data_IF_496621100664
#
_entry.id   IF_496621100664
#
_cell.length_a   1.000
_cell.length_b   1.000
_cell.length_c   1.000
_cell.angle_alpha   90.00
_cell.angle_beta   90.00
_cell.angle_gamma   90.00
#
_symmetry.space_group_name_H-M   'P 1'
#
loop_
_entity.id
_entity.type
_entity.pdbx_description
1 polymer ?
#
# COMPACT_ATOMS: atom_id res chain seq x y z
N UNK A 1 -24.38 -6.99 10.52
CA UNK A 1 -23.63 -7.68 11.04
C UNK A 1 -24.02 -7.97 12.28
N UNK A 2 -24.49 -7.30 13.40
CA UNK A 2 -24.67 -7.24 14.65
C UNK A 2 -25.69 -8.80 15.16
N UNK A 3 -26.58 -8.80 13.98
CA UNK A 3 -27.90 -9.81 14.20
C UNK A 3 -26.67 -11.39 14.10
N UNK A 4 -26.08 -11.19 12.92
CA UNK A 4 -25.66 -12.52 12.64
C UNK A 4 -25.04 -13.36 13.82
N UNK A 5 -23.76 -12.48 14.73
CA UNK A 5 -23.32 -12.66 16.02
C UNK A 5 -23.82 -13.40 16.56
N UNK A 6 -24.87 -12.88 17.19
CA UNK A 6 -26.29 -12.60 18.19
C UNK A 6 -26.69 -14.01 17.77
N UNK A 7 -26.90 -14.29 16.67
CA UNK A 7 -27.60 -16.05 16.40
C UNK A 7 -26.62 -16.80 16.34
N UNK A 8 -25.09 -16.40 16.04
CA UNK A 8 -24.08 -17.19 16.00
C UNK A 8 -23.67 -17.45 17.74
N UNK A 9 -24.25 -16.82 18.44
CA UNK A 9 -23.80 -16.64 19.95
C UNK A 9 -24.65 -18.18 20.77
N UNK A 10 -26.39 -17.81 20.15
CA UNK A 10 -27.11 -18.28 20.45
C UNK A 10 -26.82 -20.13 20.35
N UNK A 11 -26.80 -20.18 18.95
CA UNK A 11 -26.02 -21.35 18.18
C UNK A 11 -24.96 -21.74 19.49
N UNK A 12 -23.76 -21.32 19.55
CA UNK A 12 -23.15 -21.75 20.21
C UNK A 12 -23.46 -22.09 21.69
N UNK A 13 -24.39 -21.52 22.30
CA UNK A 13 -24.83 -21.93 23.83
C UNK A 13 -25.32 -23.31 23.67
N UNK A 14 -25.66 -23.84 22.94
CA UNK A 14 -26.44 -25.43 22.54
C UNK A 14 -25.83 -26.26 21.68
N UNK A 15 -24.10 -26.65 21.82
CA UNK A 15 -23.37 -27.07 21.44
C UNK A 15 -24.03 -29.50 20.81
N UNK A 16 -24.35 -29.44 21.78
CA UNK A 16 -25.66 -30.52 22.17
C UNK A 16 -26.51 -31.04 20.50
N UNK A 17 -26.94 -29.84 19.76
CA UNK A 17 -27.84 -29.72 19.13
C UNK A 17 -27.55 -29.58 17.09
N UNK A 18 -25.87 -29.55 17.49
CA UNK A 18 -25.32 -29.06 15.63
C UNK A 18 -26.11 -28.17 14.81
N UNK A 19 -26.53 -27.28 15.57
CA UNK A 19 -27.39 -25.85 14.97
C UNK A 19 -26.47 -25.08 13.99
N UNK A 20 -26.63 -25.25 12.46
CA UNK A 20 -26.11 -24.48 11.52
C UNK A 20 -27.12 -23.52 11.25
N UNK A 21 -26.81 -21.99 11.49
CA UNK A 21 -27.83 -21.16 10.64
C UNK A 21 -27.50 -20.95 9.47
N UNK A 22 -28.17 -21.13 8.55
CA UNK A 22 -28.31 -20.91 7.23
C UNK A 22 -28.82 -19.36 6.54
N UNK A 23 -28.55 -18.58 6.17
CA UNK A 23 -28.70 -17.65 5.51
C UNK A 23 -27.86 -17.52 4.22
N UNK A 24 -28.92 -17.22 3.21
CA UNK A 24 -28.43 -17.23 1.97
C UNK A 24 -27.31 -16.06 1.33
N UNK A 25 -26.94 -15.23 2.66
CA UNK A 25 -26.81 -14.09 1.98
C UNK A 25 -25.26 -13.91 3.46
N UNK A 26 -25.28 -15.15 4.10
CA UNK A 26 -24.27 -15.52 5.34
C UNK A 26 -22.71 -15.42 5.23
N UNK A 27 -22.43 -16.21 3.22
CA UNK A 27 -20.89 -15.33 3.21
C UNK A 27 -20.55 -14.21 2.24
N UNK A 28 -21.06 -13.45 2.37
CA UNK A 28 -20.86 -11.76 2.21
C UNK A 28 -20.68 -11.81 3.81
N UNK A 29 -21.85 -11.77 4.74
CA UNK A 29 -21.25 -10.98 5.63
C UNK A 29 -20.27 -11.90 6.92
N UNK A 30 -20.16 -12.74 6.52
CA UNK A 30 -18.49 -13.31 7.08
C UNK A 30 -17.68 -12.81 6.45
N UNK A 31 -17.60 -12.54 5.05
CA UNK A 31 -16.36 -11.83 4.60
C UNK A 31 -15.97 -10.30 4.93
N UNK A 32 -17.35 -9.38 5.18
CA UNK A 32 -17.41 -8.03 5.77
C UNK A 32 -16.37 -8.13 6.95
N UNK A 33 -17.27 -9.09 7.94
CA UNK A 33 -16.76 -9.46 8.97
C UNK A 33 -15.09 -9.30 9.47
N UNK A 34 -14.60 -9.65 8.15
CA UNK A 34 -13.05 -10.16 8.12
C UNK A 34 -12.26 -9.15 7.59
N UNK A 35 -12.98 -8.46 6.87
CA UNK A 35 -12.10 -7.52 5.68
C UNK A 35 -11.47 -6.36 7.25
N UNK A 36 -12.05 -5.57 7.50
CA UNK A 36 -10.82 -4.86 8.38
C UNK A 36 -9.92 -5.11 8.91
N UNK A 37 -9.61 -6.23 9.92
CA UNK A 37 -8.27 -6.90 10.41
C UNK A 37 -7.40 -7.35 9.17
N UNK A 38 -8.16 -7.85 8.13
CA UNK A 38 -7.23 -8.54 6.90
C UNK A 38 -6.48 -7.48 5.95
N UNK A 39 -7.32 -6.38 5.39
CA UNK A 39 -7.14 -5.07 4.87
C UNK A 39 -5.82 -4.74 5.97
N UNK A 40 -5.94 -4.54 6.74
CA UNK A 40 -4.92 -4.05 8.16
C UNK A 40 -3.60 -4.23 7.75
N UNK A 41 -3.64 -5.57 8.16
CA UNK A 41 -2.52 -6.58 8.01
C UNK A 41 -2.01 -6.92 6.30
N UNK A 42 -2.34 -6.87 5.48
CA UNK A 42 -2.42 -6.91 3.88
C UNK A 42 -1.53 -5.84 3.97
N UNK A 43 -2.11 -4.40 3.88
CA UNK A 43 -1.50 -2.91 3.37
C UNK A 43 -0.30 -3.20 4.37
N UNK A 44 0.06 -3.18 5.54
CA UNK A 44 1.03 -3.02 6.34
C UNK A 44 2.26 -4.46 5.96
N UNK A 45 1.73 -5.54 5.05
CA UNK A 45 2.68 -6.44 5.12
C UNK A 45 3.09 -5.66 3.61
N UNK A 46 2.21 -5.15 2.67
CA UNK A 46 2.62 -4.80 1.10
C UNK A 46 3.27 -4.08 1.53
N UNK A 47 3.34 -2.77 2.83
CA UNK A 47 4.61 -1.17 3.15
C UNK A 47 5.58 -1.79 3.35
N UNK A 48 5.92 -3.55 4.01
CA UNK A 48 6.97 -3.66 4.34
C UNK A 48 7.74 -4.18 3.21
N UNK A 49 7.28 -5.02 2.33
CA UNK A 49 7.52 -5.67 1.11
C UNK A 49 8.14 -4.77 0.03
N UNK A 50 7.72 -3.53 0.13
CA UNK A 50 8.30 -2.55 -0.78
C UNK A 50 9.54 -1.99 -0.18
N UNK A 51 9.49 -1.36 1.16
CA UNK A 51 10.56 -0.83 1.87
C UNK A 51 12.25 -2.21 1.25
N UNK A 52 11.41 -3.16 1.77
CA UNK A 52 12.44 -4.47 0.90
C UNK A 52 13.09 -4.25 -0.37
N UNK A 53 12.02 -3.97 -1.11
CA UNK A 53 12.80 -4.12 -2.82
C UNK A 53 12.93 -2.75 -3.26
N UNK A 54 13.00 -1.89 -2.32
CA UNK A 54 13.57 -0.58 -2.62
C UNK A 54 15.22 -0.45 -1.95
N UNK A 55 15.29 -1.05 -0.54
CA UNK A 55 16.50 -1.23 -0.16
C UNK A 55 17.50 -2.05 -1.25
N UNK A 56 17.09 -3.03 -1.52
CA UNK A 56 17.69 -4.03 -2.51
C UNK A 56 18.12 -3.18 -4.26
N UNK A 57 17.25 -2.33 -4.09
CA UNK A 57 17.34 -1.70 -5.93
C UNK A 57 17.99 -0.83 -5.72
N UNK A 58 18.68 -0.34 -4.50
CA UNK A 58 19.26 1.31 -4.56
C UNK A 58 20.68 0.82 -3.49
N UNK A 59 21.54 1.35 -4.11
CA UNK A 59 23.08 0.89 -3.02
C UNK A 59 23.21 2.01 -2.45
N UNK A 60 22.10 3.58 -2.62
CA UNK A 60 23.26 4.75 -2.00
C UNK A 60 22.60 5.46 -1.10
N UNK A 61 22.82 5.26 0.25
CA UNK A 61 22.13 5.55 1.43
C UNK A 61 21.21 7.34 1.45
N UNK A 62 21.94 7.83 0.50
CA UNK A 62 21.27 9.46 0.61
C UNK A 62 20.26 9.62 -0.60
N UNK A 63 20.18 8.82 -1.49
CA UNK A 63 18.62 8.47 -2.26
C UNK A 63 18.03 7.59 -1.94
N UNK A 64 18.49 6.25 -0.74
CA UNK A 64 17.61 5.57 0.12
C UNK A 64 16.48 6.70 0.64
N UNK A 65 17.00 7.60 1.44
CA UNK A 65 15.98 8.60 2.34
C UNK A 65 15.18 9.34 1.99
N UNK A 66 15.60 9.75 0.51
CA UNK A 66 15.00 10.54 -0.28
C UNK A 66 13.63 9.97 -0.58
N UNK A 67 14.00 9.00 -1.68
CA UNK A 67 12.86 7.90 -1.69
C UNK A 67 12.13 7.30 -1.02
N UNK A 68 12.27 6.73 0.46
CA UNK A 68 11.88 6.43 1.16
C UNK A 68 10.67 7.36 1.69
N UNK A 69 11.07 8.60 1.88
CA UNK A 69 10.46 9.94 2.30
C UNK A 69 9.13 10.16 1.23
N UNK A 70 9.44 9.69 -0.34
CA UNK A 70 8.84 10.08 -1.39
C UNK A 70 7.48 9.17 -1.19
N UNK A 71 7.92 7.88 -0.74
CA UNK A 71 7.08 6.95 -1.03
C UNK A 71 6.39 6.62 0.46
N UNK A 72 6.73 7.27 1.62
CA UNK A 72 6.08 7.13 2.76
C UNK A 72 5.20 8.31 2.58
N UNK A 73 5.29 9.37 1.80
CA UNK A 73 4.45 10.39 1.56
C UNK A 73 3.02 9.94 0.73
N UNK A 74 3.58 8.90 -0.33
CA UNK A 74 2.61 8.96 -1.30
C UNK A 74 1.57 7.78 -0.45
N UNK A 75 2.02 7.02 0.40
CA UNK A 75 1.38 5.83 1.35
C UNK A 75 0.20 6.58 2.04
N UNK A 76 0.85 7.38 2.40
CA UNK A 76 0.39 8.39 3.61
C UNK A 76 -0.88 8.56 3.04
N UNK A 77 -0.52 9.38 2.21
CA UNK A 77 -1.57 10.52 0.93
C UNK A 77 -2.67 9.65 0.47
N UNK A 78 -2.21 8.06 0.09
CA UNK A 78 -3.51 7.58 -0.16
C UNK A 78 -4.77 6.83 0.99
N UNK A 79 -3.92 6.68 2.12
CA UNK A 79 -4.51 6.61 3.54
C UNK A 79 -5.56 7.44 3.70
N UNK A 80 -4.98 8.66 3.89
CA UNK A 80 -5.57 9.93 4.36
C UNK A 80 -6.28 10.55 3.05
N UNK A 81 -6.37 10.25 1.85
CA UNK A 81 -7.79 10.21 1.22
C UNK A 81 -8.67 9.76 1.42
N UNK A 82 -8.59 8.08 1.40
CA UNK A 82 -9.68 7.30 2.13
C UNK A 82 -10.49 7.65 3.13
N UNK A 83 -9.76 7.98 4.52
CA UNK A 83 -10.20 8.82 5.71
C UNK A 83 -11.12 10.15 5.58
N UNK A 84 -10.53 10.91 4.92
CA UNK A 84 -11.28 11.82 4.04
C UNK A 84 -12.50 11.73 3.85
N UNK A 85 -13.04 11.17 2.54
CA UNK A 85 -13.90 10.27 1.86
C UNK A 85 -14.66 9.87 2.64
N UNK A 86 -14.66 9.52 4.42
CA UNK A 86 -15.52 8.40 4.49
C UNK A 86 -15.73 7.33 3.77
N UNK A 87 -14.73 6.45 3.10
CA UNK A 87 -15.04 5.23 2.11
C UNK A 87 -15.15 4.39 3.16
N UNK A 88 -15.90 3.62 3.71
CA UNK A 88 -16.48 2.02 3.96
C UNK A 88 -15.34 1.03 3.48
N UNK A 89 -14.33 0.82 4.52
CA UNK A 89 -13.57 -0.52 3.96
C UNK A 89 -14.26 -1.94 3.65
N UNK A 90 -14.19 -1.98 2.16
CA UNK A 90 -14.85 -3.48 1.27
C UNK A 90 -14.10 -3.78 0.56
N UNK A 91 -14.13 -4.58 -0.09
CA UNK A 91 -12.99 -5.34 -1.28
C UNK A 91 -12.28 -5.18 -2.18
N UNK A 92 -13.42 -3.97 -2.81
CA UNK A 92 -13.08 -3.66 -3.90
C UNK A 92 -12.16 -2.19 -3.31
N UNK A 93 -12.28 -1.49 -2.28
CA UNK A 93 -11.24 -0.06 -1.75
C UNK A 93 -9.71 -1.08 -1.22
N UNK A 94 -9.95 -2.08 -0.43
CA UNK A 94 -9.14 -2.81 -0.48
C UNK A 94 -7.92 -3.33 -1.60
N UNK A 95 -8.58 -3.64 -3.04
CA UNK A 95 -8.01 -3.94 -3.93
C UNK A 95 -7.55 -2.34 -4.44
N UNK A 96 -8.17 -1.63 -4.66
CA UNK A 96 -7.69 -0.16 -5.30
C UNK A 96 -6.74 0.20 -4.34
N UNK A 97 -6.59 0.52 -3.29
CA UNK A 97 -5.20 0.98 -2.13
C UNK A 97 -3.65 -0.04 -2.16
N UNK A 98 -4.38 -1.44 -2.27
CA UNK A 98 -2.86 -2.19 -3.33
C UNK A 98 -2.80 -2.03 -4.52
N UNK A 99 -3.41 -1.86 -5.13
CA UNK A 99 -3.08 -0.96 -6.74
C UNK A 99 -2.26 0.50 -6.39
N UNK A 100 -3.06 1.00 -6.15
CA UNK A 100 -2.28 2.51 -5.73
C UNK A 100 -0.45 2.31 -4.83
N UNK A 101 -0.79 1.45 -3.69
CA UNK A 101 0.75 1.30 -3.61
C UNK A 101 1.84 0.40 -4.81
N UNK A 102 1.15 -0.33 -5.78
CA UNK A 102 1.84 -1.28 -6.46
C UNK A 102 2.27 -0.24 -7.54
N UNK A 103 1.09 1.03 -8.18
CA UNK A 103 1.73 2.01 -9.17
C UNK A 103 2.83 2.69 -8.02
N UNK A 104 2.79 3.20 -7.41
CA UNK A 104 3.78 3.86 -6.24
C UNK A 104 5.54 3.21 -6.89
N UNK A 105 5.67 1.95 -6.84
CA UNK A 105 6.67 1.27 -6.75
C UNK A 105 6.96 1.05 -8.48
N UNK A 106 6.46 1.26 -9.31
CA UNK A 106 6.51 1.01 -10.33
C UNK A 106 7.26 2.49 -11.24
N UNK A 107 6.55 3.78 -10.34
CA UNK A 107 7.38 5.02 -10.78
C UNK A 107 8.75 5.04 -10.51
N UNK A 108 8.76 4.47 -9.05
CA UNK A 108 10.38 4.58 -8.92
C UNK A 108 11.07 3.36 -9.33
N UNK A 109 10.90 2.68 -9.77
CA UNK A 109 11.96 1.87 -10.41
C UNK A 109 12.15 2.26 -11.85
N UNK A 110 11.20 3.01 -12.41
CA UNK A 110 11.39 3.54 -13.77
C UNK A 110 12.19 4.79 -13.45
N UNK A 111 12.10 5.96 -12.45
CA UNK A 111 13.71 6.44 -11.94
C UNK A 111 14.49 6.57 -11.62
N UNK A 112 14.52 5.32 -10.96
CA UNK A 112 15.94 4.69 -10.48
C UNK A 112 16.53 4.29 -11.86
N UNK A 113 15.83 3.47 -12.36
CA UNK A 113 16.35 2.75 -14.45
C UNK A 113 17.11 3.67 -15.32
N UNK A 114 16.07 4.55 -15.15
CA UNK A 114 16.29 6.22 -16.18
C UNK A 114 17.15 6.87 -15.27
N UNK A 115 17.72 6.93 -13.92
CA UNK A 115 18.41 7.22 -13.35
C UNK A 115 20.02 6.44 -13.53
N UNK A 116 19.43 5.47 -13.40
CA UNK A 116 21.44 4.60 -13.89
C UNK A 116 21.33 4.64 -15.56
N UNK A 117 20.51 4.31 -16.23
CA UNK A 117 21.27 4.96 -17.50
C UNK A 117 21.50 6.09 -17.71
N UNK A 118 21.08 6.89 -17.02
CA UNK A 118 21.44 8.37 -16.86
C UNK A 118 23.07 8.68 -16.72
N UNK A 119 22.99 7.79 -15.65
CA UNK A 119 24.48 7.66 -14.76
C UNK A 119 25.99 6.98 -15.39
N UNK A 120 25.33 6.33 -16.05
CA UNK A 120 26.10 5.26 -17.28
C UNK A 120 26.75 6.68 -18.37
N UNK A 121 25.69 7.74 -18.89
CA UNK A 121 26.00 8.88 -19.70
C UNK A 121 26.52 9.94 -18.92
N UNK A 122 26.47 10.20 -17.50
CA UNK A 122 27.02 11.08 -16.71
C UNK A 122 28.53 10.59 -16.11
N UNK A 123 28.79 9.39 -16.13
CA UNK A 123 30.07 9.45 -16.06
C UNK A 123 30.90 10.14 -17.24
N UNK A 124 30.55 10.19 -17.98
CA UNK A 124 30.85 11.21 -19.72
C UNK A 124 30.30 12.92 -19.01
N UNK A 125 29.41 13.18 -18.78
CA UNK A 125 29.21 14.39 -18.59
C UNK A 125 29.39 15.08 -17.24
N UNK A 126 30.50 14.11 -16.49
CA UNK A 126 30.94 14.70 -15.06
C UNK A 126 32.13 16.20 -15.46
N UNK A 127 32.24 16.84 -16.42
CA UNK A 127 32.99 18.22 -17.09
C UNK A 127 31.48 18.91 -17.02
N UNK A 128 30.33 18.74 -16.86
CA UNK A 128 29.24 19.61 -17.11
C UNK A 128 28.41 20.24 -15.86
N UNK A 129 28.86 19.49 -14.51
CA UNK A 129 28.24 19.40 -13.13
C UNK A 129 27.73 20.28 -12.36
N UNK A 130 28.42 21.99 -12.88
CA UNK A 130 28.16 22.85 -11.92
C UNK A 130 26.38 23.52 -12.41
N UNK A 131 25.95 22.93 -13.44
CA UNK A 131 24.43 23.67 -14.06
C UNK A 131 23.50 23.29 -13.48
N UNK A 132 23.22 22.43 -13.45
CA UNK A 132 22.16 21.42 -13.43
C UNK A 132 21.38 21.81 -11.55
N UNK A 133 22.72 21.71 -11.22
CA UNK A 133 22.22 22.27 -9.67
C UNK A 133 21.07 23.33 -9.37
N UNK A 134 21.12 24.45 -10.13
CA UNK A 134 20.36 25.49 -10.29
C UNK A 134 18.91 25.11 -10.94
N UNK A 135 18.46 24.06 -11.54
CA UNK A 135 17.50 23.43 -12.40
C UNK A 135 16.45 23.12 -11.49
N UNK A 136 16.77 22.25 -10.75
CA UNK A 136 15.81 21.40 -9.15
C UNK A 136 15.27 22.55 -8.33
N UNK A 137 15.85 24.09 -8.26
CA UNK A 137 15.25 25.04 -7.33
C UNK A 137 13.82 25.87 -8.38
N UNK A 138 13.98 25.71 -9.68
CA UNK A 138 12.92 26.68 -10.19
C UNK A 138 11.87 25.81 -10.72
N UNK A 139 11.55 24.50 -10.67
CA UNK A 139 10.42 24.02 -11.18
C UNK A 139 9.28 23.40 -9.76
N UNK A 140 9.38 24.51 -8.92
CA UNK A 140 8.18 23.89 -7.83
C UNK A 140 7.19 25.34 -8.79
#
# INVERSE_FOLDING_TARGET
LNLLQEWRNIAAKYPRLNVTIYEPFSMYADQLLTIVPVTKSTVIFAFVAMAIVLMVFTPCLTTILSSTLSILSINLGVLGSLTYWDIDLDPISMATILMAIGFSVDFIAHITFHYYKGQARVHFLNDYIPLCIFFVSNHF
#
